data_IF_714677522472
#
_entry.id   IF_714677522472
#
_cell.length_a   1.000
_cell.length_b   1.000
_cell.length_c   1.000
_cell.angle_alpha   90.00
_cell.angle_beta   90.00
_cell.angle_gamma   90.00
#
_symmetry.space_group_name_H-M   'P 1'
#
loop_
_entity.id
_entity.type
_entity.pdbx_description
1 polymer ?
#
# COMPACT_ATOMS: atom_id res chain seq x y z
N UNK A 1 38.08 14.11 -13.07
CA UNK A 1 37.30 15.84 -12.10
C UNK A 1 35.83 14.43 -12.12
N UNK A 2 36.00 14.68 -10.41
CA UNK A 2 34.58 14.24 -9.86
C UNK A 2 33.38 15.21 -10.43
N UNK A 3 32.16 15.08 -10.91
CA UNK A 3 31.03 15.56 -11.65
C UNK A 3 30.62 15.99 -10.26
N UNK A 4 30.20 16.91 -9.88
CA UNK A 4 29.78 17.57 -8.86
C UNK A 4 27.95 17.13 -8.76
N UNK A 5 27.85 16.21 -7.92
CA UNK A 5 26.00 15.98 -7.68
C UNK A 5 25.75 17.14 -7.81
N UNK A 6 24.16 17.30 -8.34
CA UNK A 6 23.48 18.43 -8.56
C UNK A 6 21.93 18.00 -7.73
N UNK A 7 20.92 18.59 -7.04
CA UNK A 7 19.65 18.30 -6.89
C UNK A 7 19.16 17.80 -7.77
N UNK A 8 19.40 17.89 -9.32
CA UNK A 8 18.71 17.05 -10.38
C UNK A 8 18.85 15.71 -10.59
N UNK A 9 20.28 15.41 -10.41
CA UNK A 9 20.83 14.17 -10.16
C UNK A 9 20.22 13.49 -9.18
N UNK A 10 20.52 13.78 -8.17
CA UNK A 10 19.57 13.53 -6.78
C UNK A 10 17.90 13.32 -6.93
N UNK A 11 17.28 14.08 -7.34
CA UNK A 11 15.99 13.51 -7.89
C UNK A 11 15.57 12.46 -8.54
N UNK A 12 16.45 12.56 -10.04
CA UNK A 12 16.50 11.21 -10.66
C UNK A 12 17.18 9.80 -10.01
N UNK A 13 17.62 9.83 -9.30
CA UNK A 13 18.33 8.76 -8.04
C UNK A 13 16.80 8.75 -7.26
N UNK A 14 16.16 9.50 -6.95
CA UNK A 14 14.56 9.08 -5.86
C UNK A 14 13.67 8.89 -6.84
N UNK A 15 13.62 9.25 -8.22
CA UNK A 15 12.73 8.74 -8.94
C UNK A 15 12.56 6.90 -9.09
N UNK A 16 13.40 6.38 -8.75
CA UNK A 16 13.74 5.22 -8.82
C UNK A 16 13.55 4.37 -7.69
N UNK A 17 13.43 5.14 -6.62
CA UNK A 17 12.48 4.87 -5.15
C UNK A 17 11.26 4.40 -5.11
N UNK A 18 10.75 3.72 -5.21
CA UNK A 18 9.15 3.38 -4.91
C UNK A 18 8.48 3.34 -3.67
N UNK A 19 7.71 4.26 -3.15
CA UNK A 19 6.88 3.69 -2.23
C UNK A 19 6.58 2.42 -2.23
N UNK A 20 6.69 1.26 -0.53
CA UNK A 20 6.47 0.17 -0.63
C UNK A 20 4.58 0.46 -0.72
N UNK A 21 3.77 0.90 -0.21
CA UNK A 21 2.33 1.07 -0.36
C UNK A 21 1.67 1.06 -1.60
N UNK A 22 2.31 2.71 -1.93
CA UNK A 22 1.70 3.20 -3.43
C UNK A 22 1.96 3.06 -4.43
N UNK A 23 3.51 1.79 -4.59
CA UNK A 23 3.96 1.51 -5.74
C UNK A 23 3.90 2.33 -6.64
N UNK A 24 4.27 3.76 -6.29
CA UNK A 24 5.03 5.26 -7.27
C UNK A 24 6.30 5.36 -6.81
N UNK A 25 6.70 6.19 -7.46
CA UNK A 25 7.86 7.06 -6.89
C UNK A 25 7.99 8.17 -5.69
N UNK A 26 8.54 7.98 -4.59
CA UNK A 26 8.68 9.13 -3.78
C UNK A 26 8.27 10.56 -4.44
N UNK A 27 9.41 10.84 -5.69
CA UNK A 27 9.08 11.69 -6.21
C UNK A 27 7.79 12.05 -6.91
N UNK A 28 7.53 10.95 -7.60
CA UNK A 28 5.62 11.02 -8.04
C UNK A 28 4.77 11.44 -7.18
N UNK A 29 5.43 10.75 -6.13
CA UNK A 29 4.00 11.06 -4.58
C UNK A 29 4.55 12.33 -4.01
N UNK A 30 5.45 13.31 -4.57
CA UNK A 30 5.38 14.70 -3.76
C UNK A 30 6.15 14.29 -2.35
N UNK A 31 6.86 13.13 -2.12
CA UNK A 31 7.10 13.05 -0.56
C UNK A 31 8.76 13.72 -0.52
N UNK A 32 9.52 14.10 -1.68
CA UNK A 32 10.67 14.72 -1.27
C UNK A 32 10.51 16.19 -1.27
N UNK A 33 10.81 16.49 0.07
CA UNK A 33 10.41 18.33 0.69
C UNK A 33 11.79 18.97 0.53
N UNK A 34 12.45 18.26 0.49
CA UNK A 34 14.32 19.09 0.86
C UNK A 34 15.19 18.33 0.23
N UNK A 35 16.14 18.77 -0.38
CA UNK A 35 17.89 17.92 -0.64
C UNK A 35 19.26 18.95 -0.27
N UNK A 36 19.27 18.81 0.43
CA UNK A 36 20.81 19.21 0.66
C UNK A 36 21.94 18.44 0.60
N UNK A 37 23.09 19.15 -0.47
CA UNK A 37 24.01 18.20 -0.64
C UNK A 37 25.08 18.79 -0.07
N UNK A 38 26.03 18.20 0.13
CA UNK A 38 27.58 18.46 0.61
C UNK A 38 28.39 17.90 0.18
N UNK A 39 29.33 18.26 -1.14
CA UNK A 39 30.34 16.82 -1.73
C UNK A 39 29.47 16.08 -2.43
N UNK A 40 29.59 14.66 -1.99
CA UNK A 40 29.10 13.75 -2.56
C UNK A 40 27.96 12.99 -0.94
N UNK A 41 28.12 13.91 -0.27
CA UNK A 41 26.93 13.44 0.73
C UNK A 41 25.42 14.14 0.96
N UNK A 42 24.50 13.59 0.96
CA UNK A 42 22.73 14.15 0.94
C UNK A 42 22.22 13.86 2.11
N UNK A 43 21.40 14.67 2.32
CA UNK A 43 20.88 14.99 3.58
C UNK A 43 19.12 14.92 2.78
N UNK A 44 18.35 14.83 3.17
CA UNK A 44 16.68 14.45 2.86
C UNK A 44 15.84 15.07 3.84
N UNK A 45 14.75 15.31 3.68
CA UNK A 45 13.65 15.98 3.94
C UNK A 45 12.62 14.79 3.47
N UNK A 46 11.61 13.68 3.89
CA UNK A 46 10.44 13.24 2.98
C UNK A 46 9.73 13.18 3.58
N UNK A 47 8.32 13.76 3.20
CA UNK A 47 7.17 14.14 3.75
C UNK A 47 5.90 12.26 3.87
N UNK A 48 5.52 11.97 4.95
CA UNK A 48 5.30 10.76 5.14
C UNK A 48 3.84 11.19 4.66
N UNK A 49 3.05 10.05 4.14
CA UNK A 49 1.53 10.12 4.22
C UNK A 49 0.69 10.48 5.54
N UNK A 50 1.30 9.69 6.07
CA UNK A 50 0.63 9.41 8.31
C UNK A 50 1.88 9.61 8.89
N UNK A 51 1.65 10.33 9.61
CA UNK A 51 2.73 10.14 11.04
C UNK A 51 2.59 8.67 11.88
N UNK A 52 4.34 8.63 11.73
CA UNK A 52 4.39 7.52 12.16
C UNK A 52 4.07 5.47 11.34
N UNK A 53 4.44 6.20 10.18
CA UNK A 53 4.46 5.14 9.11
C UNK A 53 5.18 4.05 9.34
N UNK A 54 4.81 2.50 9.52
CA UNK A 54 5.34 1.63 10.01
C UNK A 54 6.84 1.44 8.89
N UNK A 55 6.78 1.79 7.65
CA UNK A 55 7.03 1.06 6.65
C UNK A 55 8.30 2.03 6.39
N UNK A 56 8.82 3.30 7.49
CA UNK A 56 10.15 4.29 7.60
C UNK A 56 11.36 3.18 7.21
N UNK A 57 11.58 2.45 7.82
CA UNK A 57 13.30 1.79 7.97
C UNK A 57 13.14 0.94 6.75
N UNK A 58 12.02 0.51 6.01
CA UNK A 58 11.74 -0.11 4.49
C UNK A 58 12.25 1.18 3.66
N UNK A 59 11.64 2.12 3.64
CA UNK A 59 11.77 3.22 2.87
C UNK A 59 13.14 4.36 3.24
N UNK A 60 13.56 3.79 4.12
CA UNK A 60 14.82 4.06 4.59
C UNK A 60 16.23 4.03 3.67
N UNK A 61 16.07 2.36 3.54
CA UNK A 61 16.77 1.48 3.18
C UNK A 61 16.84 1.22 1.15
N UNK A 62 15.48 1.80 1.30
CA UNK A 62 15.37 2.19 -0.15
C UNK A 62 15.72 3.48 -0.95
N UNK A 63 16.08 4.49 0.08
CA UNK A 63 16.86 5.40 -0.44
C UNK A 63 18.72 5.12 -0.36
N UNK A 64 18.65 4.60 0.91
CA UNK A 64 19.83 4.61 0.98
C UNK A 64 20.56 3.38 -0.12
N UNK A 65 20.43 2.47 -0.42
CA UNK A 65 20.91 1.86 -1.28
C UNK A 65 20.76 2.41 -3.16
N UNK A 66 19.62 2.95 -2.93
CA UNK A 66 20.25 4.09 -4.49
C UNK A 66 20.92 5.42 -4.73
N UNK A 67 21.01 5.73 -3.52
CA UNK A 67 22.34 6.72 -3.57
C UNK A 67 23.25 6.16 -3.34
N UNK A 68 23.67 4.93 -2.42
CA UNK A 68 25.09 4.29 -2.80
C UNK A 68 25.61 3.87 -4.21
N UNK A 69 24.33 2.99 -4.59
CA UNK A 69 24.52 2.77 -5.66
C UNK A 69 25.24 3.58 -7.10
N UNK A 70 25.09 5.11 -6.86
CA UNK A 70 25.18 6.43 -7.50
C UNK A 70 26.94 6.70 -6.91
N UNK A 71 27.10 6.63 -5.77
CA UNK A 71 28.44 6.95 -5.44
C UNK A 71 28.15 8.26 -4.36
N UNK A 72 26.71 8.47 -4.31
CA UNK A 72 26.23 9.23 -2.86
C UNK A 72 25.94 8.32 -1.31
N UNK A 73 26.57 9.44 -0.72
CA UNK A 73 26.44 9.21 0.44
C UNK A 73 25.07 9.79 1.63
N UNK A 74 24.11 8.50 2.26
CA UNK A 74 23.01 9.34 3.06
C UNK A 74 23.99 10.06 4.30
N UNK A 75 23.63 11.07 4.11
CA UNK A 75 24.36 11.78 5.90
C UNK A 75 22.79 11.78 7.00
N UNK A 76 21.99 12.63 6.50
CA UNK A 76 20.89 12.60 7.23
C UNK A 76 19.48 12.53 6.49
N UNK A 77 18.58 11.39 7.14
CA UNK A 77 17.25 11.52 6.62
C UNK A 77 16.27 11.75 7.89
N UNK A 78 15.38 12.61 7.54
CA UNK A 78 14.40 13.29 8.50
C UNK A 78 12.78 13.13 7.71
N UNK A 79 12.12 12.30 8.24
CA UNK A 79 10.93 12.07 8.22
C UNK A 79 9.57 13.18 8.87
N UNK A 80 9.02 13.74 7.82
CA UNK A 80 7.71 14.44 7.92
C UNK A 80 6.66 14.43 7.93
N UNK A 81 5.43 14.93 7.88
CA UNK A 81 4.21 14.46 7.67
C UNK A 81 3.25 15.35 7.02
N UNK A 82 2.72 14.71 5.70
CA UNK A 82 2.08 15.07 5.06
C UNK A 82 0.84 16.63 5.48
N UNK A 83 0.27 17.54 5.34
CA UNK A 83 -0.71 18.36 5.60
C UNK A 83 -1.74 17.83 4.76
N UNK A 84 -3.12 18.47 5.24
CA UNK A 84 -4.75 17.89 4.88
C UNK A 84 -4.22 18.36 3.53
N UNK A 85 -4.04 19.47 2.55
CA UNK A 85 -3.96 19.68 1.77
C UNK A 85 -2.84 19.09 0.96
N UNK A 86 -1.63 18.74 0.98
CA UNK A 86 -0.91 17.50 0.51
C UNK A 86 -1.58 16.33 0.11
N UNK A 87 -2.16 16.00 1.07
CA UNK A 87 -2.77 14.27 1.81
C UNK A 87 -4.29 14.13 0.12
N UNK A 88 -4.65 16.12 0.48
CA UNK A 88 -5.81 15.69 -0.99
C UNK A 88 -5.27 16.11 -2.50
N UNK A 89 -4.13 16.83 -2.68
CA UNK A 89 -3.52 16.60 -3.64
C UNK A 89 -2.94 15.28 -4.27
N UNK A 90 -2.05 14.66 -3.42
CA UNK A 90 -1.88 13.22 -3.16
C UNK A 90 -2.75 11.97 -3.72
N UNK A 91 -3.94 12.64 -3.05
CA UNK A 91 -5.05 11.55 -3.56
C UNK A 91 -5.94 11.72 -4.78
N UNK A 92 -5.95 13.06 -5.14
CA UNK A 92 -6.69 13.53 -6.56
C UNK A 92 -5.54 13.00 -7.23
N UNK A 93 -4.48 13.17 -7.39
CA UNK A 93 -3.12 12.50 -8.60
C UNK A 93 -3.44 10.93 -8.67
N UNK A 94 -3.34 10.35 -7.73
CA UNK A 94 -3.68 8.71 -7.46
C UNK A 94 -4.92 8.43 -8.18
N UNK A 95 -6.32 8.72 -7.80
CA UNK A 95 -7.60 8.99 -8.01
C UNK A 95 -7.67 9.31 -9.83
N UNK A 96 -6.74 9.92 -10.06
CA UNK A 96 -6.63 10.75 -12.29
C UNK A 96 -6.55 9.46 -12.65
N UNK A 97 -5.61 8.32 -11.90
CA UNK A 97 -5.22 6.72 -12.59
C UNK A 97 -6.19 6.05 -12.45
N UNK A 98 -7.31 6.20 -11.80
CA UNK A 98 -8.17 5.05 -11.54
C UNK A 98 -9.27 4.98 -12.95
N UNK A 99 -9.98 4.41 -13.06
CA UNK A 99 -10.97 4.15 -13.80
C UNK A 99 -11.84 4.87 -13.00
N UNK A 100 -13.21 5.15 -13.63
CA UNK A 100 -14.30 5.65 -12.71
C UNK A 100 -15.26 4.83 -12.29
N UNK A 101 -15.25 3.34 -12.47
CA UNK A 101 -15.91 2.04 -12.31
C UNK A 101 -15.45 1.40 -12.00
N UNK A 102 -16.12 0.38 -10.98
CA UNK A 102 -15.43 -0.84 -10.46
C UNK A 102 -14.62 -1.16 -11.54
N UNK A 103 -12.58 -0.93 -10.85
CA UNK A 103 -11.64 -1.20 -11.23
C UNK A 103 -11.52 -2.89 -12.33
N UNK A 104 -12.67 -3.70 -11.53
CA UNK A 104 -12.64 -5.07 -11.88
C UNK A 104 -13.65 -5.48 -13.08
N UNK A 105 -14.44 -4.31 -13.70
CA UNK A 105 -15.30 -4.26 -14.36
C UNK A 105 -14.41 -4.41 -16.42
N UNK A 106 -13.63 -4.03 -16.56
CA UNK A 106 -12.82 -4.13 -17.50
C UNK A 106 -11.17 -4.36 -17.59
N UNK A 107 -11.21 -4.95 -16.74
CA UNK A 107 -9.71 -6.02 -16.31
C UNK A 107 -9.58 -7.28 -16.49
N UNK A 108 -8.37 -7.63 -16.37
CA UNK A 108 -8.28 -8.97 -16.85
C UNK A 108 -8.09 -9.99 -15.88
N UNK A 109 -8.63 -9.30 -14.11
CA UNK A 109 -8.36 -10.12 -12.91
C UNK A 109 -9.57 -10.81 -12.62
N UNK A 110 -8.93 -12.35 -12.56
CA UNK A 110 -9.90 -13.78 -11.79
C UNK A 110 -10.15 -12.87 -10.36
N UNK A 111 -11.60 -12.88 -10.11
CA UNK A 111 -12.23 -13.12 -9.05
C UNK A 111 -12.85 -14.46 -8.71
N UNK A 112 -11.95 -15.03 -7.29
CA UNK A 112 -12.16 -16.27 -7.10
C UNK A 112 -12.64 -16.13 -5.51
N UNK A 113 -14.22 -16.81 -5.34
CA UNK A 113 -15.38 -16.53 -3.91
C UNK A 113 -14.85 -17.58 -3.33
N UNK A 114 -14.08 -17.69 -1.90
CA UNK A 114 -13.95 -18.63 -1.48
C UNK A 114 -15.15 -18.53 -0.34
N UNK A 115 -15.89 -19.36 -0.58
CA UNK A 115 -17.27 -19.51 0.41
C UNK A 115 -17.40 -20.74 1.02
N UNK A 116 -18.20 -21.05 2.10
CA UNK A 116 -19.12 -22.33 2.99
C UNK A 116 -19.82 -21.73 3.51
N UNK A 117 -20.98 -22.90 3.44
CA UNK A 117 -21.82 -22.53 4.78
C UNK A 117 -21.96 -22.87 6.22
N UNK A 118 -20.71 -23.77 6.31
CA UNK A 118 -20.44 -23.59 7.67
C UNK A 118 -18.90 -23.78 8.08
N UNK A 119 -18.94 -22.73 9.61
CA UNK A 119 -17.96 -22.15 9.89
C UNK A 119 -16.75 -23.51 10.27
N UNK A 120 -15.34 -22.92 10.53
CA UNK A 120 -14.37 -24.23 11.18
C UNK A 120 -13.95 -25.03 9.90
N UNK A 121 -14.23 -24.59 8.87
CA UNK A 121 -13.94 -25.38 7.70
C UNK A 121 -12.50 -25.03 6.92
N UNK A 122 -12.14 -24.39 7.29
CA UNK A 122 -10.82 -23.75 6.83
C UNK A 122 -10.85 -22.95 5.50
N UNK A 123 -11.53 -22.10 5.13
CA UNK A 123 -11.93 -21.78 4.57
C UNK A 123 -10.87 -20.15 4.49
N UNK A 124 -10.45 -19.52 5.65
CA UNK A 124 -9.18 -18.40 5.12
C UNK A 124 -7.99 -19.36 5.49
N UNK A 125 -7.87 -20.70 5.77
CA UNK A 125 -7.08 -21.04 5.70
C UNK A 125 -6.25 -21.52 3.76
N UNK A 126 -7.56 -21.84 3.41
CA UNK A 126 -7.68 -22.02 2.05
C UNK A 126 -7.03 -21.21 0.79
N UNK A 127 -7.72 -19.55 0.97
CA UNK A 127 -7.81 -18.63 0.57
C UNK A 127 -6.28 -18.36 1.00
N UNK A 128 -5.45 -18.28 2.02
CA UNK A 128 -4.14 -17.81 2.45
C UNK A 128 -3.00 -18.54 1.59
N UNK A 129 -3.34 -19.82 1.19
CA UNK A 129 -2.38 -20.94 0.89
C UNK A 129 -2.08 -20.66 -0.56
N UNK A 130 -3.75 -20.64 -0.89
CA UNK A 130 -3.88 -20.27 -2.33
C UNK A 130 -3.01 -19.31 -3.07
N UNK A 131 -3.32 -18.11 -2.42
CA UNK A 131 -2.82 -16.93 -2.27
C UNK A 131 -1.32 -16.74 -2.27
N UNK A 132 -0.61 -17.34 -2.00
CA UNK A 132 1.31 -17.97 -1.80
C UNK A 132 1.42 -18.47 -2.51
N UNK A 133 0.29 -19.46 -2.90
CA UNK A 133 0.54 -20.39 -4.08
C UNK A 133 0.65 -19.71 -5.56
N UNK A 134 -0.03 -18.69 -5.48
CA UNK A 134 0.18 -17.94 -6.76
C UNK A 134 0.92 -17.27 -6.93
N UNK A 135 1.30 -16.22 -5.82
CA UNK A 135 2.54 -15.60 -5.91
C UNK A 135 3.76 -16.10 -5.93
N UNK A 136 3.45 -17.95 -5.66
CA UNK A 136 5.18 -18.26 -6.17
C UNK A 136 5.58 -18.69 -7.63
N UNK A 137 3.94 -18.70 -7.75
CA UNK A 137 3.97 -18.64 -10.05
C UNK A 137 4.14 -17.55 -10.49
N UNK A 138 4.20 -16.08 -9.56
CA UNK A 138 4.86 -14.79 -10.22
C UNK A 138 2.87 -14.01 -10.52
N UNK A 139 2.15 -14.16 -9.43
CA UNK A 139 0.72 -13.95 -9.75
C UNK A 139 0.92 -12.67 -8.93
N UNK A 140 0.54 -11.54 -9.23
CA UNK A 140 -0.08 -10.43 -8.42
C UNK A 140 -1.52 -10.72 -7.63
N UNK A 141 -1.21 -10.98 -6.43
CA UNK A 141 -2.36 -11.14 -5.78
C UNK A 141 -3.37 -10.92 -4.96
N UNK A 142 -4.31 -10.13 -4.73
CA UNK A 142 -5.22 -9.15 -3.73
C UNK A 142 -5.46 -10.38 -3.15
N UNK A 143 -6.43 -10.38 -1.72
CA UNK A 143 -7.01 -11.38 -0.44
C UNK A 143 -8.26 -9.88 -0.28
N UNK A 144 -9.67 -9.92 -0.35
CA UNK A 144 -10.40 -9.08 0.33
C UNK A 144 -11.49 -10.20 0.99
N UNK A 145 -10.96 -10.06 2.59
CA UNK A 145 -11.58 -10.90 3.78
C UNK A 145 -12.70 -10.28 3.95
N UNK A 146 -14.24 -10.40 3.50
CA UNK A 146 -15.06 -9.94 3.69
C UNK A 146 -15.90 -10.86 5.15
N UNK A 147 -15.46 -11.27 5.68
CA UNK A 147 -16.05 -12.41 7.06
C UNK A 147 -15.81 -11.41 8.12
N UNK A 148 -17.55 -10.98 8.21
CA UNK A 148 -17.32 -10.04 9.19
C UNK A 148 -17.44 -9.83 11.06
N UNK A 149 -17.48 -11.64 10.92
CA UNK A 149 -17.48 -12.16 12.43
C UNK A 149 -16.08 -13.01 12.76
N UNK A 150 -15.64 -13.52 11.92
CA UNK A 150 -14.38 -14.13 12.05
C UNK A 150 -12.97 -13.57 11.11
N UNK A 151 -12.82 -12.42 10.56
CA UNK A 151 -12.09 -12.17 10.15
C UNK A 151 -10.44 -12.52 10.63
N UNK A 152 -9.47 -13.22 9.90
CA UNK A 152 -8.86 -14.00 10.30
C UNK A 152 -7.38 -13.86 9.34
N UNK A 153 -7.75 -13.45 8.20
CA UNK A 153 -6.93 -13.37 6.86
C UNK A 153 -5.18 -12.65 7.02
N UNK A 154 -5.59 -11.01 8.03
CA UNK A 154 -4.65 -10.67 8.15
C UNK A 154 -3.79 -11.09 8.86
N UNK A 155 -4.19 -11.70 10.45
CA UNK A 155 -3.76 -12.30 11.84
C UNK A 155 -2.87 -13.64 10.64
N UNK A 156 -2.96 -14.53 10.04
CA UNK A 156 -2.74 -15.85 9.19
C UNK A 156 -1.74 -15.11 7.94
N UNK A 157 -1.32 -14.35 7.68
CA UNK A 157 -0.36 -13.59 6.84
C UNK A 157 0.08 -12.76 7.39
N UNK A 158 0.00 -12.14 8.78
CA UNK A 158 1.06 -11.66 9.27
C UNK A 158 1.37 -10.50 9.30
N UNK A 159 0.10 -9.71 8.66
CA UNK A 159 -0.42 -8.28 8.77
C UNK A 159 -0.42 -7.60 10.23
N UNK A 160 0.33 -7.00 10.28
CA UNK A 160 0.14 -6.43 11.81
C UNK A 160 0.04 -4.77 11.95
N UNK A 161 -0.44 -3.96 10.49
CA UNK A 161 -1.07 -2.73 10.53
C UNK A 161 -2.19 -2.68 10.00
N UNK A 162 -3.00 -1.81 10.04
CA UNK A 162 -4.27 -0.83 9.33
C UNK A 162 -3.44 -0.71 7.88
N UNK A 163 -4.96 -0.41 7.11
CA UNK A 163 -4.51 -0.20 5.58
C UNK A 163 -4.18 1.34 6.40
N UNK A 164 -3.58 2.21 5.09
CA UNK A 164 -3.20 3.06 5.20
C UNK A 164 -4.41 4.23 4.18
N UNK A 165 -4.92 5.48 5.26
CA UNK A 165 -6.02 6.16 4.68
C UNK A 165 -5.29 7.73 3.99
N UNK A 166 -4.97 7.68 2.39
CA UNK A 166 -5.60 9.12 2.32
C UNK A 166 -6.44 9.63 1.74
N UNK A 167 -7.45 10.55 2.23
CA UNK A 167 -8.58 11.04 2.05
C UNK A 167 -9.43 9.92 2.06
N UNK A 168 -9.76 9.87 0.67
CA UNK A 168 -10.97 8.70 0.53
C UNK A 168 -10.50 7.61 -0.04
N UNK A 169 -9.21 7.49 -0.32
CA UNK A 169 -8.40 6.43 -0.84
C UNK A 169 -7.43 5.52 0.10
N UNK A 170 -7.85 4.25 -0.03
CA UNK A 170 -7.40 2.98 1.03
C UNK A 170 -6.73 2.05 0.58
N UNK A 171 -5.13 2.32 0.68
CA UNK A 171 -4.19 1.92 0.29
C UNK A 171 -4.15 0.30 1.13
N UNK A 172 -3.92 -0.93 0.63
CA UNK A 172 -3.96 -1.93 1.17
C UNK A 172 -2.71 -2.42 1.90
N UNK A 173 -2.37 -2.76 3.07
CA UNK A 173 -1.18 -3.17 3.49
C UNK A 173 -0.83 -4.27 2.61
N UNK A 174 0.63 -4.76 2.43
CA UNK A 174 1.36 -5.95 1.56
C UNK A 174 1.97 -6.93 2.75
N UNK A 175 1.70 -8.19 2.37
CA UNK A 175 2.41 -9.34 3.08
C UNK A 175 2.35 -9.61 2.63
N UNK A 176 3.72 -10.29 2.05
CA UNK A 176 4.99 -11.67 1.27
C UNK A 176 3.96 -11.27 -0.47
N UNK A 177 4.35 -10.23 -0.71
CA UNK A 177 3.82 -9.73 -1.96
C UNK A 177 2.21 -9.90 -2.48
N UNK A 178 1.49 -10.01 -1.23
CA UNK A 178 -0.34 -9.98 -1.00
C UNK A 178 -1.11 -9.01 -0.25
N UNK A 179 -1.39 -8.01 -1.40
CA UNK A 179 -2.50 -7.06 -1.01
C UNK A 179 -3.57 -7.33 0.17
N UNK A 180 -3.50 -6.71 1.02
CA UNK A 180 -4.84 -7.81 2.01
C UNK A 180 -5.34 -6.41 2.37
N UNK A 181 -7.26 -6.56 2.41
CA UNK A 181 -8.19 -5.76 3.11
C UNK A 181 -8.96 -6.84 3.99
N UNK A 182 -9.20 -6.32 4.89
CA UNK A 182 -10.05 -7.06 5.49
C UNK A 182 -11.44 -6.05 6.22
N UNK A 183 -12.61 -6.65 6.43
CA UNK A 183 -13.70 -6.09 7.61
C UNK A 183 -12.72 -6.02 8.78
N UNK A 184 -11.90 -6.95 9.63
CA UNK A 184 -11.40 -6.47 10.56
C UNK A 184 -10.58 -5.30 10.68
N UNK A 185 -10.02 -4.50 9.49
CA UNK A 185 -9.22 -3.23 10.19
C UNK A 185 -10.29 -2.21 9.92
N UNK A 186 -11.50 -2.45 10.12
CA UNK A 186 -12.59 -1.39 10.18
C UNK A 186 -13.64 -1.77 11.44
N UNK A 187 -13.96 -3.10 12.26
CA UNK A 187 -14.49 -3.77 13.34
C UNK A 187 -13.52 -2.93 14.31
N UNK A 188 -14.22 -1.51 15.38
CA UNK A 188 -13.52 -1.71 16.48
C UNK A 188 -13.56 -2.90 17.63
N UNK A 189 -12.97 -2.73 18.27
CA UNK A 189 -13.04 -4.00 19.53
C UNK A 189 -13.62 -3.70 20.59
N UNK A 190 -13.74 -2.59 20.44
CA UNK A 190 -14.48 -2.05 21.77
C UNK A 190 -15.86 -1.40 21.63
N UNK A 191 -16.12 -1.68 20.27
CA UNK A 191 -17.75 -1.03 19.93
C UNK A 191 -18.35 -2.22 18.71
N UNK A 192 -19.01 -3.10 19.19
CA UNK A 192 -20.00 -3.86 18.67
C UNK A 192 -20.72 -3.25 17.19
N UNK A 193 -19.93 -3.66 16.08
CA UNK A 193 -20.49 -2.68 14.53
C UNK A 193 -22.19 -3.93 14.50
N UNK A 194 -23.17 -3.38 14.31
CA UNK A 194 -23.93 -4.04 14.54
C UNK A 194 -23.83 -4.22 12.63
N UNK A 195 -23.38 -4.96 12.06
CA UNK A 195 -23.64 -4.74 10.51
C UNK A 195 -24.57 -5.61 9.91
N UNK A 196 -26.08 -4.46 9.42
CA UNK A 196 -26.77 -4.70 8.54
C UNK A 196 -26.71 -4.76 7.23
N UNK A 197 -27.42 -5.87 6.23
CA UNK A 197 -27.22 -5.97 4.90
C UNK A 197 -26.96 -4.94 4.28
N UNK A 198 -27.61 -4.12 3.94
CA UNK A 198 -27.18 -2.74 3.14
C UNK A 198 -26.01 -2.53 3.68
N UNK A 199 -25.39 -2.19 5.18
CA UNK A 199 -24.58 -1.34 5.00
C UNK A 199 -22.98 -2.36 4.81
N UNK A 200 -23.21 -3.87 4.93
CA UNK A 200 -22.06 -5.20 4.15
C UNK A 200 -21.93 -4.66 2.97
N UNK A 201 -23.00 -4.52 1.91
CA UNK A 201 -23.03 -4.82 0.60
C UNK A 201 -22.34 -2.78 0.19
N UNK A 202 -22.92 -1.98 1.20
CA UNK A 202 -22.12 -0.50 0.78
C UNK A 202 -20.26 -1.01 0.98
N UNK A 203 -20.23 -1.39 1.99
CA UNK A 203 -18.54 -1.93 2.35
C UNK A 203 -17.85 -2.20 1.25
N UNK A 204 -18.36 -3.48 1.19
CA UNK A 204 -17.78 -4.54 0.15
C UNK A 204 -17.58 -3.57 -1.43
N UNK A 205 -18.70 -2.94 -1.55
CA UNK A 205 -18.93 -2.34 -3.19
C UNK A 205 -17.37 -0.85 -3.08
N UNK A 206 -17.29 -0.28 -1.72
CA UNK A 206 -16.41 0.10 -1.56
C UNK A 206 -14.65 -0.03 -1.07
N UNK A 207 -15.14 -1.44 -1.07
CA UNK A 207 -13.30 -2.49 -0.67
C UNK A 207 -13.00 -2.49 -2.12
N UNK A 208 -13.99 -2.46 -3.26
CA UNK A 208 -13.22 -2.71 -4.98
C UNK A 208 -12.96 -1.44 -5.29
N UNK A 209 -14.17 -0.83 -4.87
CA UNK A 209 -13.72 0.99 -5.90
C UNK A 209 -12.92 1.73 -5.38
N UNK A 210 -12.72 1.66 -4.01
CA UNK A 210 -12.25 2.78 -3.17
C UNK A 210 -10.89 2.19 -2.80
N UNK A 211 -10.46 1.31 -2.67
CA UNK A 211 -9.17 0.83 -2.21
C UNK A 211 -8.31 0.89 -3.58
N UNK A 212 -7.05 1.42 -3.17
CA UNK A 212 -5.97 1.33 -4.20
C UNK A 212 -5.52 -0.26 -4.59
N UNK A 213 -6.09 -1.32 -5.20
CA UNK A 213 -5.55 -2.68 -6.11
C UNK A 213 -4.68 -1.74 -6.84
N UNK A 214 -2.86 -2.89 -6.72
CA UNK A 214 -2.59 -2.98 -8.08
C UNK A 214 -2.95 -3.37 -9.15
N UNK A 215 -2.59 -3.18 -10.57
CA UNK A 215 -2.56 -4.38 -11.30
C UNK A 215 -2.62 -5.87 -10.73
N UNK A 216 -3.62 -6.87 -10.42
CA UNK A 216 -3.79 -8.13 -9.66
C UNK A 216 -4.15 -8.74 -11.04
N UNK A 217 -3.64 -10.27 -11.06
CA UNK A 217 -3.90 -11.47 -11.88
C UNK A 217 -5.06 -12.12 -11.20
N UNK A 218 -5.27 -12.10 -9.91
CA UNK A 218 -5.82 -12.40 -8.84
C UNK A 218 -6.53 -11.54 -7.56
N UNK A 219 -7.58 -11.82 -7.62
CA UNK A 219 -8.42 -11.17 -6.54
C UNK A 219 -9.15 -12.93 -5.72
N UNK A 220 -8.92 -12.66 -4.70
CA UNK A 220 -9.70 -14.20 -3.46
C UNK A 220 -10.71 -12.88 -2.04
N UNK A 221 -11.97 -13.53 -2.40
CA UNK A 221 -12.87 -12.92 -1.90
C UNK A 221 -13.52 -14.07 -0.94
#
# INVERSE_FOLDING_TARGET
>A
MSKKITKDDVLKILETVEDPELHKSIVECNMVEEIKIDGNNVSLIITLTIPGCPLKDEITNRITSALEERGCNLEKLTFTSMSEEQRAELSTKLNASKPSNNPFTNSNTRILVIASGKGGVGKSSITVNLARALVLEGKKVGILDADVWGFSIPRMIGVDHPPTVIDELVVPPIAHDIQVISMGFFAREDQPVMWRGPMLHKALEQFLTDVMWTELDYLLI
#
